data_IF_740737626310
#
_entry.id   IF_740737626310
#
_cell.length_a   1.000
_cell.length_b   1.000
_cell.length_c   1.000
_cell.angle_alpha   90.00
_cell.angle_beta   90.00
_cell.angle_gamma   90.00
#
_symmetry.space_group_name_H-M   'P 1'
#
loop_
_entity.id
_entity.type
_entity.pdbx_description
1 polymer ?
#
# COMPACT_ATOMS: atom_id res chain seq x y z
N UNK A 1 -35.96 44.84 -73.09
CA UNK A 1 -35.50 43.74 -72.85
C UNK A 1 -35.12 43.56 -71.11
N UNK A 2 -36.22 42.94 -70.96
CA UNK A 2 -36.58 42.39 -69.52
C UNK A 2 -35.25 41.81 -68.49
N UNK A 3 -34.89 42.51 -67.66
CA UNK A 3 -33.38 41.67 -66.68
C UNK A 3 -34.35 40.65 -65.66
N UNK A 4 -34.19 39.41 -65.66
CA UNK A 4 -34.29 38.87 -64.62
C UNK A 4 -33.37 39.00 -63.12
N UNK A 5 -33.37 39.04 -62.23
CA UNK A 5 -33.49 39.43 -60.98
C UNK A 5 -33.87 37.87 -60.21
N UNK A 6 -32.79 37.24 -59.61
CA UNK A 6 -32.69 36.31 -58.57
C UNK A 6 -31.92 36.67 -57.05
N UNK A 7 -33.00 36.53 -56.25
CA UNK A 7 -33.18 36.98 -54.72
C UNK A 7 -33.17 35.11 -54.13
N UNK A 8 -31.76 34.97 -53.62
CA UNK A 8 -31.48 34.02 -52.75
C UNK A 8 -32.27 34.03 -51.14
N UNK A 9 -33.20 33.70 -50.66
CA UNK A 9 -33.48 34.36 -49.46
C UNK A 9 -32.98 32.89 -48.32
N UNK A 10 -32.84 33.03 -47.03
CA UNK A 10 -31.83 31.98 -46.38
C UNK A 10 -32.92 32.06 -45.17
N UNK A 11 -33.68 30.76 -45.10
CA UNK A 11 -34.42 30.94 -43.58
C UNK A 11 -33.66 30.05 -42.55
N UNK A 12 -33.56 31.15 -41.09
CA UNK A 12 -32.32 30.79 -40.03
C UNK A 12 -31.38 31.33 -40.41
N UNK A 13 -30.58 30.89 -39.31
CA UNK A 13 -28.76 31.17 -39.75
C UNK A 13 -28.32 30.20 -40.01
N UNK A 14 -26.94 30.58 -41.23
CA UNK A 14 -26.72 29.47 -41.67
C UNK A 14 -25.32 29.41 -41.02
N UNK A 15 -25.21 28.29 -40.01
CA UNK A 15 -24.33 28.25 -39.44
C UNK A 15 -24.00 26.91 -39.25
N UNK A 16 -22.81 26.39 -39.66
CA UNK A 16 -21.94 25.28 -39.79
C UNK A 16 -21.46 25.02 -38.61
N UNK A 17 -21.08 24.16 -37.96
CA UNK A 17 -20.85 23.75 -36.52
C UNK A 17 -20.19 22.53 -36.80
N UNK A 18 -18.40 22.73 -36.36
CA UNK A 18 -17.53 21.46 -36.72
C UNK A 18 -17.03 21.25 -34.96
N UNK A 19 -17.20 19.66 -34.41
CA UNK A 19 -17.11 19.64 -33.41
C UNK A 19 -15.40 18.77 -33.19
N UNK A 20 -14.65 19.01 -32.83
CA UNK A 20 -13.30 18.58 -32.64
C UNK A 20 -13.44 17.25 -31.47
N UNK A 21 -12.94 16.78 -30.93
CA UNK A 21 -13.06 15.66 -30.31
C UNK A 21 -11.18 14.51 -30.35
N UNK A 22 -10.68 14.84 -29.47
CA UNK A 22 -9.36 14.06 -29.46
C UNK A 22 -9.67 12.78 -28.80
N UNK A 23 -8.99 11.80 -29.74
CA UNK A 23 -9.30 10.40 -28.95
C UNK A 23 -7.83 10.74 -27.53
N UNK A 24 -8.46 10.24 -26.21
CA UNK A 24 -8.60 10.06 -24.83
C UNK A 24 -7.28 9.36 -24.86
N UNK A 25 -6.46 10.50 -23.77
CA UNK A 25 -4.96 9.55 -23.36
C UNK A 25 -5.29 9.05 -21.92
N UNK A 26 -4.03 8.55 -21.30
CA UNK A 26 -4.10 7.83 -19.87
C UNK A 26 -2.72 8.14 -19.43
N UNK A 27 -2.80 7.98 -17.91
CA UNK A 27 -1.60 7.83 -17.36
C UNK A 27 -1.55 6.88 -16.00
N UNK A 28 -0.42 5.65 -16.07
CA UNK A 28 -0.86 5.35 -14.55
C UNK A 28 0.59 6.24 -13.69
N UNK A 29 0.02 6.22 -12.13
CA UNK A 29 1.06 6.89 -11.41
C UNK A 29 1.39 6.19 -10.31
N UNK A 30 2.39 6.41 -10.32
CA UNK A 30 3.37 4.91 -9.19
C UNK A 30 3.98 5.40 -8.11
N UNK A 31 4.37 5.06 -7.43
CA UNK A 31 5.40 5.58 -6.28
C UNK A 31 6.30 4.42 -5.31
N UNK A 32 6.87 4.53 -4.36
CA UNK A 32 7.94 3.48 -3.89
C UNK A 32 7.52 3.81 -2.32
N UNK A 33 7.84 2.52 -1.69
CA UNK A 33 7.20 2.15 -0.76
C UNK A 33 8.92 1.41 -0.05
N UNK A 34 9.81 2.14 0.86
CA UNK A 34 10.61 1.12 2.00
C UNK A 34 10.31 1.12 3.34
N UNK A 35 10.97 0.19 3.98
CA UNK A 35 10.61 -0.17 5.07
C UNK A 35 12.00 -0.34 5.89
N UNK A 36 12.35 0.50 6.98
CA UNK A 36 13.42 0.18 7.50
C UNK A 36 13.12 -0.55 8.44
N UNK A 37 14.16 -1.15 9.04
CA UNK A 37 14.53 -2.36 10.94
C UNK A 37 13.78 -3.70 10.56
N UNK A 38 12.80 -3.94 9.10
CA UNK A 38 12.48 -5.14 8.84
C UNK A 38 12.12 -5.48 7.48
N UNK A 39 12.25 -6.56 7.03
CA UNK A 39 11.50 -6.75 5.16
C UNK A 39 10.35 -6.14 4.98
N UNK A 40 10.09 -5.53 4.38
CA UNK A 40 8.64 -5.06 3.77
C UNK A 40 7.94 -6.65 3.26
N UNK A 41 6.56 -6.29 3.07
CA UNK A 41 5.72 -7.25 2.70
C UNK A 41 4.42 -6.75 1.99
N UNK A 42 4.20 -7.81 0.59
CA UNK A 42 3.48 -7.27 0.09
C UNK A 42 2.01 -6.91 0.99
N UNK A 43 1.30 -5.62 0.40
CA UNK A 43 -0.08 -5.59 0.71
C UNK A 43 -0.42 -5.13 2.20
N UNK A 44 1.00 -4.25 2.67
CA UNK A 44 1.23 -4.21 3.98
C UNK A 44 1.07 -2.68 4.40
N UNK A 45 1.38 -1.66 3.47
CA UNK A 45 0.91 -0.17 3.43
C UNK A 45 -0.22 0.10 2.50
N UNK A 46 -0.74 1.11 2.66
CA UNK A 46 -1.99 1.76 2.17
C UNK A 46 -1.81 2.75 1.34
N UNK A 47 -1.68 3.07 0.03
CA UNK A 47 -1.69 4.53 -0.35
C UNK A 47 -3.20 5.07 -1.11
N UNK A 48 -3.46 6.34 -0.65
CA UNK A 48 -4.38 7.18 -1.56
C UNK A 48 -3.71 8.01 -2.55
N UNK A 49 -4.57 7.89 -3.71
CA UNK A 49 -4.49 8.85 -4.80
C UNK A 49 -5.57 10.10 -4.44
N UNK A 50 -5.28 11.28 -4.16
CA UNK A 50 -6.49 12.13 -3.81
C UNK A 50 -6.39 13.07 -4.80
N UNK A 51 -7.48 13.53 -5.19
CA UNK A 51 -7.49 15.14 -6.20
C UNK A 51 -7.32 16.24 -6.18
N UNK A 52 -7.73 17.21 -6.30
CA UNK A 52 -7.32 18.81 -6.24
C UNK A 52 -8.87 18.87 -5.25
N UNK A 53 -9.90 18.88 -5.40
CA UNK A 53 -11.10 18.97 -4.02
C UNK A 53 -10.54 18.27 -3.24
N UNK A 54 -9.36 17.35 -2.56
CA UNK A 54 -8.86 16.50 -1.57
C UNK A 54 -9.73 15.15 -1.24
N UNK A 55 -10.77 14.94 -1.87
CA UNK A 55 -11.33 13.19 -2.71
C UNK A 55 -10.20 11.94 -2.95
N UNK A 56 -10.01 11.32 -2.02
CA UNK A 56 -10.10 10.05 -2.29
C UNK A 56 -10.17 9.24 -3.00
N UNK A 57 -9.55 9.27 -4.61
CA UNK A 57 -10.17 8.96 -5.93
C UNK A 57 -9.48 7.43 -6.26
N UNK A 58 -8.49 6.95 -5.54
CA UNK A 58 -7.69 5.57 -5.92
C UNK A 58 -7.07 4.79 -4.18
N UNK A 59 -7.20 3.65 -3.85
CA UNK A 59 -6.40 3.38 -3.10
C UNK A 59 -5.48 1.68 -3.18
N UNK A 60 -4.37 2.08 -3.28
CA UNK A 60 -3.54 0.98 -3.48
C UNK A 60 -2.35 0.48 -2.42
N UNK A 61 -2.57 -0.57 -2.53
CA UNK A 61 -1.13 -1.37 -1.62
C UNK A 61 -0.09 -1.49 -1.91
N UNK A 62 1.48 -1.14 -1.66
CA UNK A 62 2.87 -1.99 -1.86
C UNK A 62 2.43 -2.92 -2.32
N UNK A 63 3.71 -3.61 -3.37
CA UNK A 63 4.13 -4.76 -3.82
C UNK A 63 5.31 -5.34 -2.70
N UNK A 64 6.13 -6.78 -2.85
CA UNK A 64 6.66 -7.42 -2.24
C UNK A 64 8.04 -6.16 -2.33
N UNK A 65 8.12 -5.74 -3.87
CA UNK A 65 9.16 -4.99 -3.97
C UNK A 65 9.53 -3.70 -3.36
N UNK A 66 8.18 -2.87 -2.78
CA UNK A 66 7.56 -1.72 -2.52
C UNK A 66 7.21 -1.16 -3.65
N UNK A 67 6.97 -1.68 -4.74
CA UNK A 67 6.47 -0.65 -5.53
C UNK A 67 4.21 -0.53 -5.19
N UNK A 68 4.47 0.72 -5.71
CA UNK A 68 2.34 1.09 -5.76
C UNK A 68 2.31 1.73 -7.33
N UNK A 69 1.31 1.11 -7.92
CA UNK A 69 0.92 1.15 -8.78
C UNK A 69 -0.40 1.77 -8.95
N UNK A 70 -0.42 2.98 -9.20
CA UNK A 70 -2.40 3.25 -9.74
C UNK A 70 -3.03 3.08 -10.22
N UNK A 71 -4.25 2.68 -10.44
CA UNK A 71 -5.12 2.11 -12.15
C UNK A 71 -4.51 3.66 -13.09
N UNK A 72 -5.26 3.28 -14.37
CA UNK A 72 -4.96 4.43 -15.36
C UNK A 72 -5.72 5.31 -15.59
N UNK A 73 -5.57 6.29 -14.97
CA UNK A 73 -6.43 7.54 -15.26
C UNK A 73 -6.94 8.40 -16.60
N UNK A 74 -7.92 8.34 -17.03
CA UNK A 74 -7.85 8.64 -18.22
C UNK A 74 -8.74 9.72 -18.82
N UNK A 75 -8.35 10.44 -19.86
CA UNK A 75 -8.64 12.00 -20.11
C UNK A 75 -8.92 12.23 -21.46
N UNK A 76 -10.11 13.13 -21.45
CA UNK A 76 -10.89 13.22 -22.50
C UNK A 76 -10.75 14.67 -23.37
N UNK A 77 -9.96 15.35 -22.04
CA UNK A 77 -9.61 16.70 -22.99
C UNK A 77 -8.04 17.23 -22.47
N UNK A 78 -7.67 17.67 -22.59
CA UNK A 78 -6.38 18.58 -22.65
C UNK A 78 -6.64 20.12 -21.53
N UNK A 79 -5.37 19.44 -20.36
CA UNK A 79 -4.87 19.99 -19.53
C UNK A 79 -4.21 20.13 -18.45
N UNK A 80 -3.91 20.76 -17.25
CA UNK A 80 -3.34 20.29 -16.26
C UNK A 80 -4.08 19.35 -15.02
N UNK A 81 -3.70 18.49 -14.51
CA UNK A 81 -4.99 18.17 -13.55
C UNK A 81 -3.93 17.62 -12.37
N UNK A 82 -4.08 18.13 -11.00
CA UNK A 82 -3.50 17.76 -10.32
C UNK A 82 -3.61 17.27 -9.22
N UNK A 83 -3.03 16.46 -8.99
CA UNK A 83 -3.41 14.60 -7.43
C UNK A 83 -2.04 14.85 -6.52
N UNK A 84 -2.36 13.94 -5.32
CA UNK A 84 -1.36 14.34 -4.17
C UNK A 84 -1.28 12.43 -3.83
N UNK A 85 -0.34 12.26 -3.85
CA UNK A 85 -0.04 10.97 -3.10
C UNK A 85 -0.35 10.84 -1.54
N UNK A 86 0.18 10.32 -1.01
CA UNK A 86 -0.01 9.92 0.35
C UNK A 86 0.16 8.49 0.98
N UNK A 87 0.81 8.19 2.21
CA UNK A 87 0.16 7.53 2.87
C UNK A 87 -0.80 7.16 4.13
N UNK A 88 -1.44 5.91 4.12
CA UNK A 88 -2.86 6.11 4.62
C UNK A 88 -2.07 5.45 6.12
N UNK A 89 -1.53 6.35 7.20
CA UNK A 89 -1.28 5.80 8.42
C UNK A 89 -1.88 4.76 8.98
N UNK A 90 -1.45 3.27 9.49
CA UNK A 90 -1.95 2.74 9.74
C UNK A 90 -1.76 2.43 11.46
N UNK A 91 -2.37 1.62 12.60
CA UNK A 91 -1.99 1.62 13.39
C UNK A 91 -1.02 0.67 14.49
N UNK A 92 -0.14 0.31 13.80
CA UNK A 92 0.90 -0.59 14.29
C UNK A 92 2.06 0.68 15.26
N UNK A 93 1.84 0.61 16.83
CA UNK A 93 2.53 1.39 17.42
C UNK A 93 3.95 0.85 17.26
N UNK A 94 4.40 -0.20 16.69
CA UNK A 94 6.08 -0.29 16.40
C UNK A 94 6.56 0.24 14.88
N UNK A 95 5.56 0.75 13.85
CA UNK A 95 5.92 1.56 13.16
C UNK A 95 5.55 2.66 13.10
N UNK A 96 6.49 3.79 12.65
CA UNK A 96 6.54 4.88 12.33
C UNK A 96 6.67 5.02 10.85
N UNK A 97 5.14 5.76 10.78
CA UNK A 97 4.26 6.16 9.14
C UNK A 97 5.56 7.32 8.55
N UNK A 98 5.14 7.24 7.57
CA UNK A 98 5.63 8.33 6.80
C UNK A 98 4.19 9.21 6.48
N UNK A 99 4.80 10.63 6.79
CA UNK A 99 3.36 11.53 6.09
C UNK A 99 3.44 12.48 5.23
N UNK A 100 4.58 12.24 4.12
CA UNK A 100 4.81 12.55 3.31
C UNK A 100 3.42 13.18 2.51
N UNK A 101 3.22 14.36 1.68
CA UNK A 101 2.15 14.46 1.08
C UNK A 101 3.18 14.99 -0.62
N UNK A 102 2.97 14.09 -1.67
CA UNK A 102 3.62 13.85 -3.05
C UNK A 102 2.56 14.28 -3.73
N UNK A 103 2.90 15.92 -4.39
CA UNK A 103 2.23 16.30 -5.41
C UNK A 103 2.78 16.02 -6.88
N UNK A 104 1.74 15.63 -7.42
CA UNK A 104 1.49 14.85 -8.82
C UNK A 104 0.99 15.83 -10.08
N UNK A 105 1.64 16.06 -10.81
CA UNK A 105 0.90 16.86 -12.41
C UNK A 105 1.11 16.54 -13.11
N UNK A 106 -0.46 16.19 -13.33
CA UNK A 106 -0.19 15.42 -14.81
C UNK A 106 -1.01 16.49 -16.10
N UNK A 107 0.12 16.95 -17.13
CA UNK A 107 -0.43 17.95 -17.97
C UNK A 107 -0.22 16.58 -18.98
N UNK A 108 -1.75 16.78 -19.59
CA UNK A 108 -2.26 16.60 -20.85
C UNK A 108 -2.21 17.24 -22.11
N UNK A 109 -1.74 16.87 -22.95
CA UNK A 109 -1.47 17.83 -24.67
C UNK A 109 -2.43 17.05 -25.66
N UNK A 110 -2.89 17.88 -26.88
CA UNK A 110 -3.26 17.30 -27.91
C UNK A 110 -2.02 16.97 -29.00
N UNK A 111 -1.86 15.66 -29.13
CA UNK A 111 -0.65 15.43 -29.89
C UNK A 111 -1.56 14.78 -31.26
N UNK A 112 -1.90 16.42 -32.14
CA UNK A 112 -2.65 15.42 -33.50
C UNK A 112 -3.46 14.98 -33.36
N UNK A 113 -4.68 15.02 -32.31
CA UNK A 113 -5.72 14.16 -32.31
C UNK A 113 -5.69 12.95 -31.16
N UNK A 114 -4.72 13.02 -30.91
CA UNK A 114 -4.39 12.37 -29.22
C UNK A 114 -4.09 12.79 -28.55
N UNK A 115 -4.41 12.37 -27.31
CA UNK A 115 -4.30 12.96 -25.88
C UNK A 115 -2.78 12.65 -25.43
N UNK A 116 -1.97 13.10 -25.35
CA UNK A 116 -0.97 12.51 -24.37
C UNK A 116 -1.16 12.95 -23.07
N UNK A 117 -0.66 11.94 -22.01
CA UNK A 117 -0.72 12.65 -20.55
C UNK A 117 0.75 12.00 -19.90
N UNK A 118 1.36 13.25 -19.41
CA UNK A 118 2.13 13.03 -18.76
C UNK A 118 2.47 13.43 -17.09
N UNK A 119 2.96 12.51 -16.32
CA UNK A 119 3.23 12.69 -15.13
C UNK A 119 4.43 13.49 -14.40
N UNK A 120 3.95 14.74 -13.73
CA UNK A 120 5.42 15.25 -13.30
C UNK A 120 5.15 15.10 -11.83
N UNK A 121 6.62 14.83 -11.38
CA UNK A 121 6.46 14.39 -9.53
C UNK A 121 7.23 15.86 -8.84
N UNK A 122 6.61 16.40 -7.68
CA UNK A 122 7.33 17.60 -7.35
C UNK A 122 8.91 17.00 -6.94
N UNK A 123 8.64 15.79 -6.41
CA UNK A 123 9.76 15.15 -5.91
C UNK A 123 9.84 13.57 -5.95
N UNK A 124 10.92 13.03 -5.75
CA UNK A 124 10.85 11.05 -5.66
C UNK A 124 9.79 10.82 -5.10
N UNK A 125 9.00 10.01 -5.28
CA UNK A 125 7.64 9.20 -5.23
C UNK A 125 7.82 8.16 -4.16
N UNK A 126 8.65 8.88 -3.02
CA UNK A 126 9.39 7.57 -1.93
C UNK A 126 8.36 7.96 -1.23
N UNK A 127 8.04 6.69 0.04
CA UNK A 127 7.61 6.87 1.20
C UNK A 127 8.39 5.99 2.41
N UNK A 128 9.01 6.33 3.27
CA UNK A 128 10.02 5.87 4.38
C UNK A 128 9.20 5.21 5.74
N UNK A 129 9.27 4.23 5.90
CA UNK A 129 8.66 4.12 7.39
C UNK A 129 9.50 3.13 7.84
N UNK A 130 10.12 3.15 9.81
CA UNK A 130 10.86 2.51 10.23
C UNK A 130 10.12 1.96 11.11
N UNK A 131 10.79 0.70 11.12
CA UNK A 131 9.93 -0.49 12.03
C UNK A 131 11.06 -0.43 13.70
N UNK A 132 10.32 -0.22 14.35
CA UNK A 132 11.39 -0.70 15.75
C UNK A 132 10.72 -1.40 16.87
N UNK A 133 11.23 -2.83 16.76
CA UNK A 133 10.59 -3.69 18.06
C UNK A 133 9.88 -3.20 19.31
N UNK A 134 9.22 -3.52 19.65
CA UNK A 134 8.74 -3.38 21.05
C UNK A 134 9.81 -3.77 22.25
N UNK A 135 10.21 -2.87 22.72
CA UNK A 135 11.05 -2.87 23.99
C UNK A 135 11.05 -4.72 24.93
N UNK A 136 11.69 -5.84 25.08
CA UNK A 136 11.10 -6.54 25.60
C UNK A 136 10.74 -6.06 27.23
N UNK A 137 9.83 -6.84 27.86
CA UNK A 137 9.81 -6.35 28.75
C UNK A 137 10.85 -6.75 30.15
N UNK A 138 11.78 -5.82 31.19
CA UNK A 138 12.53 -5.44 31.75
C UNK A 138 12.33 -6.70 32.97
N UNK A 139 13.29 -7.90 32.90
CA UNK A 139 13.19 -9.35 33.55
C UNK A 139 13.26 -8.75 35.18
N UNK A 140 14.02 -7.56 35.54
CA UNK A 140 14.10 -6.99 36.85
C UNK A 140 13.07 -6.45 36.80
N UNK A 141 11.43 -6.03 36.80
CA UNK A 141 10.31 -5.53 37.71
C UNK A 141 9.46 -6.57 38.09
N UNK A 142 9.72 -8.10 37.94
CA UNK A 142 8.54 -8.56 38.22
C UNK A 142 9.04 -9.29 39.80
N UNK A 143 10.52 -8.28 40.72
CA UNK A 143 10.53 -8.34 42.00
C UNK A 143 9.63 -8.22 42.88
N UNK A 144 8.14 -8.97 42.99
CA UNK A 144 7.47 -8.66 44.12
C UNK A 144 8.19 -9.36 45.16
N UNK A 145 9.32 -8.73 46.26
CA UNK A 145 9.60 -9.22 47.49
C UNK A 145 8.93 -9.12 48.70
N UNK A 146 8.18 -10.52 48.41
CA UNK A 146 7.58 -10.96 49.39
C UNK A 146 8.88 -11.53 50.22
N UNK A 147 8.78 -10.66 51.57
CA UNK A 147 10.03 -11.10 52.96
C UNK A 147 9.42 -12.26 52.99
N UNK A 148 10.18 -12.99 53.24
CA UNK A 148 9.81 -14.25 53.68
C UNK A 148 10.33 -14.45 55.14
N UNK A 149 9.42 -14.63 56.23
CA UNK A 149 9.38 -14.60 57.46
C UNK A 149 10.19 -16.25 57.34
N UNK A 150 11.21 -16.16 58.29
CA UNK A 150 11.72 -16.98 58.95
C UNK A 150 10.63 -17.95 59.45
N UNK A 151 10.92 -19.42 59.57
CA UNK A 151 10.48 -20.35 60.04
C UNK A 151 11.35 -21.62 59.80
N UNK A 152 12.57 -21.43 60.79
CA UNK A 152 12.95 -22.91 60.62
C UNK A 152 12.31 -24.16 61.07
N UNK A 153 12.60 -24.79 59.59
CA UNK A 153 11.82 -26.38 59.65
C UNK A 153 13.16 -27.04 58.80
N UNK A 154 13.72 -28.35 59.25
CA UNK A 154 14.93 -28.98 58.04
C UNK A 154 13.79 -29.73 57.53
N UNK A 155 14.30 -30.21 56.03
CA UNK A 155 13.70 -30.61 54.90
C UNK A 155 13.74 -32.10 55.18
N UNK A 156 12.85 -32.86 55.39
CA UNK A 156 13.05 -34.51 55.06
C UNK A 156 12.97 -34.81 53.25
N UNK A 157 13.70 -35.44 53.19
CA UNK A 157 14.27 -36.25 52.31
C UNK A 157 13.39 -37.32 51.70
N UNK A 158 12.56 -37.27 50.66
CA UNK A 158 12.34 -38.11 50.02
C UNK A 158 11.85 -37.28 48.41
N UNK A 159 13.15 -38.11 47.41
CA UNK A 159 13.26 -37.77 46.30
C UNK A 159 11.93 -38.50 45.36
N UNK A 160 11.37 -38.07 44.99
CA UNK A 160 10.34 -38.24 43.64
C UNK A 160 11.01 -37.76 42.54
N UNK A 161 11.06 -38.39 41.66
CA UNK A 161 11.50 -38.27 40.02
C UNK A 161 10.37 -37.94 39.64
N UNK A 162 10.58 -36.52 39.14
CA UNK A 162 9.26 -36.12 37.93
C UNK A 162 10.61 -36.15 36.83
N UNK A 163 9.77 -37.58 35.96
CA UNK A 163 9.62 -37.36 35.08
C UNK A 163 9.72 -36.21 33.87
N UNK A 164 10.19 -35.48 33.14
CA UNK A 164 10.24 -34.34 32.33
C UNK A 164 9.30 -34.99 30.83
N UNK A 165 8.15 -34.24 30.89
CA UNK A 165 7.23 -34.64 29.77
C UNK A 165 8.01 -34.34 28.36
N UNK A 166 9.05 -33.40 28.38
CA UNK A 166 10.06 -33.47 26.76
C UNK A 166 10.44 -34.66 26.26
N UNK A 167 10.34 -35.53 27.12
CA UNK A 167 10.86 -37.12 26.43
C UNK A 167 9.58 -37.55 25.61
N UNK A 168 8.55 -37.40 25.96
CA UNK A 168 7.08 -38.43 25.27
C UNK A 168 6.72 -37.29 23.98
N UNK A 169 6.98 -35.77 23.97
CA UNK A 169 7.08 -35.25 22.75
C UNK A 169 8.12 -35.81 21.49
N UNK A 170 9.07 -35.90 22.25
CA UNK A 170 10.24 -36.24 21.08
C UNK A 170 9.97 -37.92 20.13
N UNK A 171 9.32 -38.82 21.30
CA UNK A 171 8.71 -39.89 20.45
C UNK A 171 7.56 -40.00 19.91
N UNK A 172 6.59 -39.26 20.07
CA UNK A 172 5.76 -38.85 19.17
C UNK A 172 6.31 -38.22 17.45
N UNK A 173 6.90 -37.12 17.71
CA UNK A 173 7.53 -36.73 16.77
C UNK A 173 8.17 -38.24 16.07
N UNK A 174 9.45 -38.42 16.48
CA UNK A 174 9.94 -39.90 15.89
C UNK A 174 8.42 -40.34 15.31
N UNK A 175 7.62 -41.02 15.57
CA UNK A 175 6.49 -41.84 14.85
C UNK A 175 5.88 -41.35 13.64
N UNK A 176 5.83 -40.06 13.83
CA UNK A 176 5.26 -39.79 12.82
C UNK A 176 5.80 -39.09 11.76
N UNK A 177 7.09 -38.79 11.82
CA UNK A 177 8.43 -38.76 10.69
C UNK A 177 8.11 -39.98 9.84
N UNK A 178 8.44 -41.54 11.09
CA UNK A 178 8.69 -42.90 10.25
C UNK A 178 7.45 -43.50 9.71
N UNK A 179 6.10 -42.81 10.04
CA UNK A 179 4.51 -43.34 9.78
C UNK A 179 4.82 -42.67 8.13
N UNK A 180 5.40 -41.22 8.24
CA UNK A 180 5.42 -40.18 6.91
C UNK A 180 5.95 -41.10 5.74
N UNK A 181 7.53 -40.92 6.21
CA UNK A 181 8.13 -41.99 5.10
C UNK A 181 8.04 -42.93 4.45
N UNK A 182 7.22 -44.03 5.52
CA UNK A 182 6.22 -45.37 4.96
C UNK A 182 5.65 -45.42 4.14
N UNK A 183 4.14 -43.94 4.17
CA UNK A 183 3.56 -44.00 3.06
C UNK A 183 3.91 -43.88 1.51
N UNK A 184 5.32 -42.73 2.11
CA UNK A 184 5.73 -42.25 -0.02
C UNK A 184 6.03 -43.27 -0.54
N UNK A 185 6.41 -44.80 0.36
CA UNK A 185 7.54 -45.28 -0.86
C UNK A 185 6.41 -47.24 -1.17
N UNK A 186 5.35 -46.55 -1.26
CA UNK A 186 4.65 -47.44 -1.73
C UNK A 186 3.78 -46.51 -2.91
#
# INVERSE_FOLDING_TARGET
>A
EGQLEATATYEGNAVFTNIYTPKAGSVVLEAEKVLTGRSLVAGEFTFELVDQEGQVIQSQTNDGSGKIYFDAISYDKAGEYNYTIREKAGQDSTITYDDAEIPVTVNVEDQNGTLEAKADYGSEPTFTNRYTPEKAPDPAKNQNTKTPTKKNELPKTGETYQVSWMLVGLLLVGIVVVVYRRQKRK
#
